data_IF_998112594059
#
_entry.id   IF_998112594059
#
_cell.length_a   1.000
_cell.length_b   1.000
_cell.length_c   1.000
_cell.angle_alpha   90.00
_cell.angle_beta   90.00
_cell.angle_gamma   90.00
#
_symmetry.space_group_name_H-M   'P 1'
#
loop_
_entity.id
_entity.type
_entity.pdbx_description
1 polymer ?
#
# COMPACT_ATOMS: atom_id res chain seq x y z
N UNK A 1 -26.37 -24.75 9.44
CA UNK A 1 -26.08 -23.99 9.81
C UNK A 1 -26.18 -23.24 10.29
N UNK A 2 -25.90 -23.43 9.93
CA UNK A 2 -25.40 -22.36 10.47
C UNK A 2 -25.21 -21.37 10.53
N UNK A 3 -24.66 -21.40 10.09
CA UNK A 3 -23.40 -20.68 9.63
C UNK A 3 -23.98 -19.82 9.51
N UNK A 4 -24.19 -20.47 9.31
CA UNK A 4 -24.37 -19.09 8.32
C UNK A 4 -24.70 -17.53 9.18
N UNK A 5 -25.50 -17.54 9.91
CA UNK A 5 -26.24 -16.44 10.22
C UNK A 5 -24.64 -15.60 10.56
N UNK A 6 -24.18 -16.43 11.16
CA UNK A 6 -23.19 -15.54 12.22
C UNK A 6 -22.54 -14.75 11.16
N UNK A 7 -21.80 -14.98 10.38
CA UNK A 7 -21.40 -14.08 9.28
C UNK A 7 -22.01 -12.89 9.06
N UNK A 8 -23.19 -12.55 8.94
CA UNK A 8 -23.74 -11.32 8.81
C UNK A 8 -23.49 -10.43 9.92
N UNK A 9 -23.32 -10.68 10.88
CA UNK A 9 -23.49 -9.74 12.17
C UNK A 9 -21.75 -9.62 12.36
N UNK A 10 -20.68 -9.99 11.64
CA UNK A 10 -19.35 -9.62 11.83
C UNK A 10 -19.07 -9.53 10.31
N UNK A 11 -18.47 -8.21 10.57
CA UNK A 11 -17.94 -7.54 9.08
C UNK A 11 -16.62 -8.31 9.37
N UNK A 12 -15.66 -8.64 8.56
CA UNK A 12 -14.41 -9.03 9.30
C UNK A 12 -13.11 -7.41 7.84
N UNK A 13 -12.46 -7.14 8.45
CA UNK A 13 -11.76 -5.99 7.83
C UNK A 13 -10.64 -6.15 7.82
N UNK A 14 -9.75 -5.75 6.43
CA UNK A 14 -8.76 -5.98 6.13
C UNK A 14 -8.02 -4.57 6.23
N UNK A 15 -6.87 -3.71 6.63
CA UNK A 15 -6.10 -2.49 6.42
C UNK A 15 -4.86 -2.95 6.16
N UNK A 16 -4.82 -2.39 5.11
CA UNK A 16 -3.22 -1.85 4.34
C UNK A 16 -3.03 -0.78 4.39
N UNK A 17 -1.84 -0.89 5.49
CA UNK A 17 -1.04 0.22 5.12
C UNK A 17 0.52 0.08 4.66
N UNK A 18 0.52 1.44 3.95
CA UNK A 18 1.50 0.79 2.73
C UNK A 18 2.30 2.37 2.10
N UNK A 19 3.69 2.53 1.95
CA UNK A 19 4.34 3.38 1.14
C UNK A 19 5.24 2.75 -0.46
N UNK A 20 6.01 3.63 -0.78
CA UNK A 20 6.69 2.74 -2.18
C UNK A 20 6.98 1.23 -1.49
N UNK A 21 7.89 1.74 -0.40
CA UNK A 21 9.02 0.72 0.17
C UNK A 21 8.25 -0.44 0.28
N UNK A 22 7.10 -0.02 1.57
CA UNK A 22 6.70 -1.27 2.39
C UNK A 22 5.18 -1.58 2.12
N UNK A 23 4.95 -2.47 3.27
CA UNK A 23 3.30 -2.43 2.94
C UNK A 23 2.83 -3.53 4.68
N UNK A 24 2.08 -2.70 5.39
CA UNK A 24 1.68 -4.16 6.23
C UNK A 24 -0.15 -3.64 6.01
N UNK A 25 -0.12 -5.48 6.23
CA UNK A 25 -1.72 -5.87 6.30
C UNK A 25 -2.10 -5.83 7.06
N UNK A 26 -3.17 -5.35 8.24
CA UNK A 26 -3.92 -6.27 9.24
C UNK A 26 -5.22 -6.56 8.85
N UNK A 27 -5.49 -7.24 10.02
CA UNK A 27 -7.12 -7.65 9.95
C UNK A 27 -7.92 -7.46 10.97
N UNK A 28 -9.31 -7.17 11.31
CA UNK A 28 -9.44 -7.32 12.77
C UNK A 28 -10.92 -7.45 12.60
N UNK A 29 -11.75 -8.57 13.43
CA UNK A 29 -12.94 -9.67 13.27
C UNK A 29 -14.10 -8.43 13.24
N UNK A 30 -13.74 -7.38 13.88
CA UNK A 30 -15.09 -6.36 13.62
C UNK A 30 -14.60 -4.96 14.00
N UNK A 31 -15.83 -4.17 13.54
CA UNK A 31 -15.21 -2.50 13.67
C UNK A 31 -15.12 -2.45 15.28
N UNK A 32 -13.83 -1.84 15.16
CA UNK A 32 -13.68 -1.40 16.36
C UNK A 32 -12.45 -2.67 17.49
N UNK A 33 -12.31 -3.64 17.02
CA UNK A 33 -11.64 -4.53 17.33
C UNK A 33 -10.00 -4.25 17.11
N UNK A 34 -9.29 -4.75 17.99
CA UNK A 34 -8.11 -4.44 17.72
C UNK A 34 -7.47 -4.88 16.48
N UNK A 35 -6.19 -4.32 16.08
CA UNK A 35 -5.58 -4.63 14.69
C UNK A 35 -4.87 -5.70 14.94
N UNK A 36 -4.55 -6.65 14.15
CA UNK A 36 -3.70 -8.11 14.24
C UNK A 36 -2.53 -7.83 12.58
N UNK A 37 -1.37 -8.22 12.96
CA UNK A 37 -1.19 -8.50 11.76
C UNK A 37 -0.77 -9.52 11.11
N UNK A 38 -1.47 -9.62 9.23
CA UNK A 38 -1.52 -10.42 8.85
C UNK A 38 -0.10 -11.04 7.98
N UNK A 39 0.22 -9.78 7.50
CA UNK A 39 1.68 -10.27 6.74
C UNK A 39 1.59 -8.68 6.26
N UNK A 40 3.11 -8.95 5.83
CA UNK A 40 4.19 -7.76 5.43
C UNK A 40 4.89 -7.74 3.64
N UNK A 41 4.63 -6.64 3.12
CA UNK A 41 5.43 -6.84 2.09
C UNK A 41 6.49 -5.83 1.40
N UNK A 42 7.64 -6.27 1.43
CA UNK A 42 9.17 -5.31 1.10
C UNK A 42 9.28 -4.39 -0.18
N UNK A 43 9.28 -3.48 -0.84
CA UNK A 43 9.77 -3.47 -2.26
C UNK A 43 10.98 -3.13 -2.23
N UNK A 44 11.96 -4.49 -2.07
CA UNK A 44 13.50 -4.04 -1.84
C UNK A 44 13.95 -3.63 -2.96
N UNK A 45 13.28 -3.91 -4.29
CA UNK A 45 14.24 -2.93 -5.80
C UNK A 45 13.92 -1.81 -5.19
N UNK A 46 13.05 -0.99 -4.82
CA UNK A 46 12.79 0.46 -4.87
C UNK A 46 13.63 1.13 -3.95
N UNK A 47 13.83 0.32 -2.91
CA UNK A 47 14.92 0.83 -1.71
C UNK A 47 16.70 0.82 -1.94
N UNK A 48 16.62 0.13 -3.08
CA UNK A 48 17.80 -0.65 -3.55
C UNK A 48 18.48 0.63 -4.30
N UNK A 49 17.43 1.02 -5.48
CA UNK A 49 17.46 1.78 -6.16
C UNK A 49 17.40 3.50 -5.86
N UNK A 50 16.68 3.68 -4.58
CA UNK A 50 16.94 4.57 -3.82
C UNK A 50 18.34 4.87 -3.47
N UNK A 51 18.90 3.91 -2.38
CA UNK A 51 19.85 3.97 -1.89
C UNK A 51 20.71 4.27 -3.37
N UNK A 52 20.92 3.61 -4.45
CA UNK A 52 21.86 3.81 -5.68
C UNK A 52 21.99 5.30 -6.11
N UNK A 53 20.79 5.64 -6.58
CA UNK A 53 20.11 6.99 -6.87
C UNK A 53 20.85 8.21 -5.84
N UNK A 54 20.92 8.28 -4.76
CA UNK A 54 21.68 9.28 -3.78
C UNK A 54 23.12 8.56 -3.56
N UNK A 55 23.80 7.52 -3.67
CA UNK A 55 24.74 7.49 -3.75
C UNK A 55 25.44 8.15 -5.09
N UNK A 56 24.76 8.10 -6.16
CA UNK A 56 25.05 8.92 -7.48
C UNK A 56 25.06 10.03 -7.18
N UNK A 57 24.01 10.33 -6.88
CA UNK A 57 23.88 11.93 -6.76
C UNK A 57 25.36 12.78 -6.28
N UNK A 58 25.32 12.06 -4.87
CA UNK A 58 26.27 12.77 -4.61
C UNK A 58 27.85 13.26 -5.04
N UNK A 59 28.22 12.24 -6.04
CA UNK A 59 29.25 12.63 -7.00
C UNK A 59 28.55 13.53 -7.99
N UNK A 60 28.07 13.66 -8.42
CA UNK A 60 27.49 13.90 -9.70
C UNK A 60 26.47 15.35 -10.13
N UNK A 61 26.72 16.02 -9.44
CA UNK A 61 25.79 16.73 -9.04
C UNK A 61 26.09 17.96 -10.64
N UNK A 62 27.07 17.92 -11.41
CA UNK A 62 27.19 18.42 -12.75
C UNK A 62 26.29 18.06 -13.46
N UNK A 63 25.46 16.82 -13.03
CA UNK A 63 25.14 15.64 -14.11
C UNK A 63 23.25 16.63 -14.40
N UNK A 64 23.45 17.63 -12.92
CA UNK A 64 21.88 18.09 -13.12
C UNK A 64 21.61 18.95 -14.34
N UNK A 65 22.92 19.36 -14.99
CA UNK A 65 21.88 20.20 -15.81
C UNK A 65 21.97 19.66 -17.46
N UNK A 66 22.16 18.76 -17.42
CA UNK A 66 21.63 17.64 -18.43
C UNK A 66 20.57 17.26 -18.50
N UNK A 67 19.66 17.02 -16.81
CA UNK A 67 18.93 16.33 -16.69
C UNK A 67 17.38 16.70 -16.97
N UNK A 68 17.43 18.66 -17.04
CA UNK A 68 16.30 18.91 -17.42
C UNK A 68 15.62 18.77 -18.60
N UNK A 69 16.88 18.38 -19.62
CA UNK A 69 15.86 18.21 -20.60
C UNK A 69 15.23 16.69 -20.52
N UNK A 70 16.00 16.07 -19.80
CA UNK A 70 15.11 14.53 -19.91
C UNK A 70 13.85 13.95 -18.69
N UNK A 71 13.69 14.79 -18.45
CA UNK A 71 12.76 14.89 -17.25
C UNK A 71 11.00 14.33 -17.48
N UNK A 72 11.22 14.84 -18.67
CA UNK A 72 9.63 14.28 -19.04
C UNK A 72 9.89 12.94 -19.74
N UNK A 73 10.84 12.16 -20.30
CA UNK A 73 11.44 11.47 -20.46
C UNK A 73 11.79 10.32 -19.89
N UNK A 74 11.82 10.70 -18.45
CA UNK A 74 12.63 9.63 -17.47
C UNK A 74 11.11 9.70 -16.93
N UNK A 75 9.70 10.77 -16.65
CA UNK A 75 9.13 10.08 -15.82
C UNK A 75 8.67 8.72 -16.51
N UNK A 76 8.81 8.48 -17.76
CA UNK A 76 8.02 7.72 -18.64
C UNK A 76 8.67 5.73 -17.91
N UNK A 77 10.09 6.58 -18.14
CA UNK A 77 10.94 5.50 -18.26
C UNK A 77 11.98 5.21 -16.37
N UNK A 78 11.42 6.40 -15.73
CA UNK A 78 11.57 5.69 -14.43
C UNK A 78 11.59 4.54 -14.05
N UNK A 79 13.01 3.32 -13.08
CA UNK A 79 12.70 2.89 -13.31
C UNK A 79 12.24 2.64 -11.09
N UNK A 80 12.31 3.78 -11.09
CA UNK A 80 12.35 4.02 -9.43
C UNK A 80 10.22 3.64 -9.76
N UNK A 81 9.78 4.37 -10.66
CA UNK A 81 8.20 4.72 -10.65
C UNK A 81 7.84 3.06 -10.94
N UNK A 82 8.11 2.24 -11.86
CA UNK A 82 8.29 1.05 -12.41
C UNK A 82 8.16 -0.28 -11.31
N UNK A 83 9.42 0.02 -10.36
CA UNK A 83 9.47 -0.57 -9.28
C UNK A 83 8.01 -0.28 -8.21
N UNK A 84 7.60 0.86 -8.29
CA UNK A 84 6.62 0.94 -7.39
C UNK A 84 5.33 0.79 -7.78
N UNK A 85 5.00 0.77 -9.19
CA UNK A 85 4.01 0.50 -9.99
C UNK A 85 3.58 -0.92 -9.59
N UNK A 86 4.67 -1.73 -9.72
CA UNK A 86 5.16 -3.33 -9.53
C UNK A 86 4.49 -3.65 -8.22
N UNK A 87 5.11 -2.71 -6.89
CA UNK A 87 4.90 -3.07 -5.63
C UNK A 87 3.08 -3.12 -5.83
N UNK A 88 2.19 -1.91 -6.15
CA UNK A 88 1.01 -1.86 -5.72
C UNK A 88 0.63 -3.22 -6.45
N UNK A 89 0.69 -3.56 -7.69
CA UNK A 89 0.37 -4.58 -8.35
C UNK A 89 0.61 -6.24 -7.59
N UNK A 90 1.54 -6.25 -6.85
CA UNK A 90 1.68 -7.55 -6.29
C UNK A 90 0.66 -7.08 -4.75
N UNK A 91 0.60 -5.95 -4.35
CA UNK A 91 -0.31 -5.96 -3.10
C UNK A 91 -2.02 -5.74 -3.89
N UNK A 92 -1.92 -5.44 -4.64
CA UNK A 92 -3.01 -5.89 -5.43
C UNK A 92 -3.66 -7.33 -5.42
N UNK A 93 -2.94 -7.50 -6.13
CA UNK A 93 -2.52 -9.43 -6.62
C UNK A 93 -2.58 -10.12 -4.86
N UNK A 94 -2.21 -9.86 -3.62
CA UNK A 94 -2.30 -10.44 -2.75
C UNK A 94 -3.85 -10.41 -1.92
N UNK A 95 -4.17 -8.72 -1.98
CA UNK A 95 -5.49 -8.78 -1.33
C UNK A 95 -6.44 -9.13 -2.08
N UNK A 96 -6.07 -9.40 -3.70
CA UNK A 96 -7.38 -10.39 -4.56
C UNK A 96 -7.83 -11.91 -4.35
N UNK A 97 -6.45 -12.58 -4.31
CA UNK A 97 -6.40 -13.75 -3.49
C UNK A 97 -7.01 -13.57 -1.97
N UNK A 98 -7.09 -13.07 -1.42
CA UNK A 98 -7.38 -13.34 -0.20
C UNK A 98 -9.00 -13.08 0.03
N UNK A 99 -9.15 -11.94 -0.78
CA UNK A 99 -10.77 -11.95 -1.56
C UNK A 99 -11.30 -13.22 -1.84
N UNK A 100 -10.55 -13.63 -2.86
CA UNK A 100 -11.19 -15.21 -3.69
C UNK A 100 -11.68 -15.87 -2.10
N UNK A 101 -10.81 -15.97 -1.29
CA UNK A 101 -10.63 -16.61 -0.16
C UNK A 101 -11.73 -16.42 0.94
N UNK A 102 -12.18 -15.53 0.89
CA UNK A 102 -13.15 -14.93 1.73
C UNK A 102 -12.45 -14.49 2.86
N UNK A 103 -11.17 -13.96 3.00
CA UNK A 103 -10.47 -13.89 3.99
C UNK A 103 -10.80 -12.50 4.68
N UNK A 104 -11.65 -11.23 4.19
CA UNK A 104 -12.08 -10.30 4.63
C UNK A 104 -13.59 -9.62 3.62
N UNK A 105 -13.81 -8.91 4.14
CA UNK A 105 -15.02 -8.50 3.90
C UNK A 105 -14.89 -7.21 3.61
N UNK A 106 -14.41 -6.12 4.01
CA UNK A 106 -14.07 -5.06 3.96
C UNK A 106 -12.71 -4.62 3.95
N UNK A 107 -12.27 -3.55 2.70
CA UNK A 107 -11.01 -2.84 2.82
C UNK A 107 -10.70 -1.56 3.19
N UNK A 108 -9.81 -0.97 3.84
CA UNK A 108 -9.29 0.10 4.58
C UNK A 108 -7.94 -0.19 3.86
N UNK A 109 -7.46 1.45 3.25
CA UNK A 109 -6.19 1.76 2.93
C UNK A 109 -5.57 2.88 3.06
N UNK A 110 -4.50 2.86 4.02
CA UNK A 110 -4.19 3.85 4.82
C UNK A 110 -2.67 4.30 3.80
N UNK A 111 -2.05 4.83 2.73
CA UNK A 111 -1.26 4.87 2.36
C UNK A 111 -0.47 6.39 2.19
N UNK A 112 0.50 6.74 1.77
CA UNK A 112 1.28 8.08 1.60
C UNK A 112 0.98 8.83 0.18
N UNK A 113 0.56 9.80 0.16
CA UNK A 113 -0.36 10.35 -0.63
C UNK A 113 -0.53 9.90 -2.29
N UNK A 114 1.42 9.64 -2.87
CA UNK A 114 1.92 9.58 -3.89
C UNK A 114 1.53 8.07 -3.91
N UNK A 115 1.60 7.53 -3.29
CA UNK A 115 1.32 5.72 -3.69
C UNK A 115 0.00 5.70 -3.21
N UNK A 116 -0.70 6.13 -2.53
CA UNK A 116 -2.26 6.00 -3.13
C UNK A 116 -2.75 6.14 -4.16
N UNK A 117 -2.21 7.05 -4.91
CA UNK A 117 -2.30 7.75 -6.27
C UNK A 117 -2.05 6.23 -7.18
N UNK A 118 -0.91 5.29 -6.79
CA UNK A 118 -1.01 4.27 -7.36
C UNK A 118 -1.52 2.78 -7.24
N UNK A 119 -1.72 2.86 -6.00
CA UNK A 119 -2.43 1.69 -5.23
C UNK A 119 -3.88 1.84 -5.57
N UNK A 120 -4.64 2.49 -5.42
CA UNK A 120 -6.07 2.70 -5.90
C UNK A 120 -6.51 2.41 -7.62
N UNK A 121 -5.49 2.89 -7.98
CA UNK A 121 -5.76 2.14 -9.98
C UNK A 121 -5.52 0.72 -9.74
N UNK A 122 -4.17 -0.30 -9.00
CA UNK A 122 -4.09 -1.43 -8.99
C UNK A 122 -5.12 -2.31 -8.10
N UNK A 123 -5.51 -1.93 -7.41
CA UNK A 123 -6.90 -2.46 -6.54
C UNK A 123 -7.96 -2.53 -7.72
N UNK A 124 -8.33 -1.75 -8.04
CA UNK A 124 -9.19 -1.16 -8.70
C UNK A 124 -9.34 -1.85 -10.12
N UNK A 125 -8.37 -2.45 -11.08
CA UNK A 125 -8.06 -3.24 -11.80
C UNK A 125 -8.57 -4.51 -11.16
N UNK A 126 -7.71 -5.29 -10.12
CA UNK A 126 -8.10 -6.38 -9.16
C UNK A 126 -9.82 -6.66 -9.38
N UNK A 127 -10.35 -5.68 -9.03
CA UNK A 127 -11.52 -5.94 -8.69
C UNK A 127 -11.69 -5.52 -7.51
N UNK A 128 -11.20 -5.03 -6.59
CA UNK A 128 -11.00 -4.74 -5.06
C UNK A 128 -12.08 -3.76 -4.75
N UNK A 129 -13.03 -3.91 -4.24
CA UNK A 129 -13.71 -2.24 -3.79
C UNK A 129 -13.13 -2.20 -2.56
N UNK A 130 -12.66 -0.63 -2.60
CA UNK A 130 -12.29 0.10 -0.94
C UNK A 130 -13.20 0.79 -0.28
N UNK A 131 -13.72 0.34 0.75
CA UNK A 131 -14.49 1.06 1.96
C UNK A 131 -14.29 2.47 2.41
N UNK A 132 -12.83 2.50 2.52
CA UNK A 132 -12.22 3.68 3.22
C UNK A 132 -10.65 3.67 2.94
N UNK A 133 -10.50 5.19 2.67
CA UNK A 133 -9.14 5.26 2.36
C UNK A 133 -8.53 6.51 2.67
N UNK A 134 -7.62 6.36 3.20
CA UNK A 134 -6.50 7.92 3.84
C UNK A 134 -5.18 8.16 3.43
N UNK A 135 -5.05 9.53 2.85
CA UNK A 135 -3.62 9.83 2.46
C UNK A 135 -2.76 9.85 3.63
N UNK A 136 -2.44 9.42 4.36
CA UNK A 136 -1.53 9.60 5.67
C UNK A 136 -0.60 8.44 5.39
N UNK A 137 0.65 9.11 5.87
CA UNK A 137 1.95 8.28 6.02
C UNK A 137 2.02 7.42 7.06
N UNK A 138 1.92 6.36 7.16
CA UNK A 138 1.54 5.60 8.78
C UNK A 138 2.40 3.90 9.25
N UNK A 139 2.85 3.69 8.25
CA UNK A 139 3.93 2.85 8.22
C UNK A 139 4.86 2.57 8.88
N UNK A 140 5.36 3.83 9.39
CA UNK A 140 6.38 3.65 10.98
C UNK A 140 5.41 3.85 12.25
N UNK A 141 4.04 3.55 12.00
CA UNK A 141 3.12 4.10 13.18
C UNK A 141 2.83 2.70 13.96
N UNK A 142 2.56 2.26 14.94
CA UNK A 142 2.01 0.97 16.06
C UNK A 142 0.84 1.11 15.33
N UNK A 143 0.01 -0.04 15.81
CA UNK A 143 -1.00 -0.70 15.00
C UNK A 143 -2.20 0.41 16.21
N UNK A 144 -2.19 0.62 17.21
CA UNK A 144 -2.83 1.60 18.07
C UNK A 144 -3.02 2.79 17.52
N UNK A 145 -2.20 3.14 16.85
CA UNK A 145 -2.09 4.35 16.12
C UNK A 145 -3.10 4.83 15.07
N UNK A 146 -2.90 3.71 14.38
CA UNK A 146 -3.28 3.18 13.06
C UNK A 146 -5.05 3.39 13.11
N UNK A 147 -5.28 2.33 14.22
CA UNK A 147 -6.19 1.99 14.53
C UNK A 147 -7.01 3.14 15.22
N UNK A 148 -6.88 3.79 16.01
CA UNK A 148 -6.88 5.59 15.56
C UNK A 148 -7.41 6.06 14.84
N UNK A 149 -6.49 6.06 13.88
CA UNK A 149 -7.17 6.63 12.97
C UNK A 149 -8.32 6.10 11.86
N UNK A 150 -8.52 5.86 12.32
CA UNK A 150 -9.48 4.81 11.69
C UNK A 150 -10.62 4.91 12.08
N UNK A 151 -10.77 4.76 13.57
CA UNK A 151 -11.99 4.77 14.59
C UNK A 151 -12.24 6.30 14.67
N UNK A 152 -11.44 6.92 14.57
CA UNK A 152 -11.89 8.51 15.08
C UNK A 152 -12.57 9.15 13.34
N UNK A 153 -12.27 8.65 12.57
CA UNK A 153 -12.96 9.16 11.25
C UNK A 153 -14.13 8.64 11.07
#
# INVERSE_FOLDING_TARGET
MTRSNKPLEISSYWVIVADEYQSTIYARAKKHSPLQEVTSLLNKSAREKTADLISDRGGRSFDSHGQGRHTLASEKSDPKAQLVTVFAKEIAERISKAKQDAEFDKLVVIAAPRFLGVLRPALATAGIDVERAFDKEMTARDPASIQELIDSE
#
